data_IF_581752851504
#
_entry.id   IF_581752851504
#
_cell.length_a   1.000
_cell.length_b   1.000
_cell.length_c   1.000
_cell.angle_alpha   90.00
_cell.angle_beta   90.00
_cell.angle_gamma   90.00
#
_symmetry.space_group_name_H-M   'P 1'
#
loop_
_entity.id
_entity.type
_entity.pdbx_description
1 polymer ?
#
# COMPACT_ATOMS: atom_id res chain seq x y z
N UNK A 1 27.60 -12.53 9.58
CA UNK A 1 27.16 -13.46 11.12
C UNK A 1 26.84 -14.54 9.79
N UNK A 2 27.22 -15.88 10.21
CA UNK A 2 27.38 -17.29 10.11
C UNK A 2 26.03 -17.59 9.59
N UNK A 3 25.40 -18.28 8.26
CA UNK A 3 24.23 -18.56 7.64
C UNK A 3 23.65 -20.11 8.29
N UNK A 4 24.39 -20.55 9.22
CA UNK A 4 24.04 -21.89 9.42
C UNK A 4 23.07 -21.64 10.75
N UNK A 5 21.51 -22.29 9.87
CA UNK A 5 20.48 -22.33 10.53
C UNK A 5 19.38 -21.10 11.18
N UNK A 6 19.17 -20.67 10.57
CA UNK A 6 17.77 -19.94 10.24
C UNK A 6 16.41 -21.07 10.27
N UNK A 7 16.55 -20.69 11.42
CA UNK A 7 14.95 -21.76 12.24
C UNK A 7 13.36 -21.65 11.01
N UNK A 8 12.87 -22.96 10.54
CA UNK A 8 12.23 -23.26 9.17
C UNK A 8 11.25 -22.36 9.56
N UNK A 9 10.37 -21.82 10.49
CA UNK A 9 9.62 -20.85 10.26
C UNK A 9 10.21 -19.04 9.98
N UNK A 10 11.06 -18.83 10.06
CA UNK A 10 11.94 -17.89 8.99
C UNK A 10 11.79 -17.93 7.85
N UNK A 11 11.72 -19.12 6.86
CA UNK A 11 11.68 -19.04 6.13
C UNK A 11 10.16 -19.49 5.59
N UNK A 12 9.45 -20.05 5.93
CA UNK A 12 7.91 -20.45 5.60
C UNK A 12 7.25 -19.84 5.89
N UNK A 13 7.22 -18.55 6.48
CA UNK A 13 6.20 -17.31 7.10
C UNK A 13 5.99 -16.57 5.58
N UNK A 14 4.81 -17.13 4.96
CA UNK A 14 4.47 -16.06 3.73
C UNK A 14 3.31 -15.30 4.33
N UNK A 15 2.56 -15.01 5.46
CA UNK A 15 1.62 -14.55 6.47
C UNK A 15 1.94 -13.88 7.61
N UNK A 16 2.36 -12.65 7.68
CA UNK A 16 2.92 -11.95 8.88
C UNK A 16 2.12 -10.50 9.00
N UNK A 17 1.43 -10.63 10.23
CA UNK A 17 0.72 -9.61 11.10
C UNK A 17 1.43 -9.13 12.09
N UNK A 18 1.27 -7.46 12.27
CA UNK A 18 1.98 -7.35 13.82
C UNK A 18 0.72 -5.87 13.96
N UNK A 19 0.24 -6.27 14.17
CA UNK A 19 -1.22 -5.39 14.74
C UNK A 19 -1.10 -4.22 16.02
N UNK A 20 -1.69 -3.09 15.97
CA UNK A 20 -1.35 -1.85 17.28
C UNK A 20 -0.07 -1.82 17.46
N UNK A 21 0.90 -1.85 16.98
CA UNK A 21 2.61 -1.75 16.94
C UNK A 21 2.61 -0.35 17.08
N UNK A 22 2.43 0.49 17.88
CA UNK A 22 2.65 2.19 17.83
C UNK A 22 4.12 2.33 17.57
N UNK A 23 5.11 1.32 18.14
CA UNK A 23 6.75 1.70 17.81
C UNK A 23 7.42 0.89 16.73
N UNK A 24 6.59 1.33 15.78
CA UNK A 24 7.28 -0.51 14.61
C UNK A 24 8.02 0.46 13.71
N UNK A 25 9.40 1.00 14.20
CA UNK A 25 9.81 2.03 13.19
C UNK A 25 10.50 1.73 12.14
N UNK A 26 11.05 2.26 10.94
CA UNK A 26 11.74 1.84 10.10
C UNK A 26 13.23 0.74 10.59
N UNK A 27 13.79 1.22 11.52
CA UNK A 27 14.38 0.54 11.63
C UNK A 27 14.21 -1.16 12.42
N UNK A 28 13.21 -1.00 12.93
CA UNK A 28 12.14 -2.53 13.48
C UNK A 28 11.73 -3.51 12.28
N UNK A 29 11.19 -2.52 11.25
CA UNK A 29 10.66 -2.90 9.47
C UNK A 29 12.05 -3.05 8.91
N UNK A 30 13.32 -2.64 9.06
CA UNK A 30 14.39 -3.52 8.52
C UNK A 30 15.00 -4.71 9.08
N UNK A 31 14.71 -4.73 10.09
CA UNK A 31 14.74 -5.94 10.85
C UNK A 31 13.93 -7.16 10.53
N UNK A 32 12.92 -6.89 10.26
CA UNK A 32 11.89 -7.80 9.91
C UNK A 32 12.18 -8.25 8.58
N UNK A 33 12.14 -7.70 7.51
CA UNK A 33 12.06 -7.86 6.23
C UNK A 33 13.78 -9.02 5.91
N UNK A 34 14.30 -8.58 7.12
CA UNK A 34 15.59 -9.38 7.14
C UNK A 34 14.95 -10.83 7.71
N UNK A 35 14.66 -10.90 8.92
CA UNK A 35 14.46 -12.25 9.04
C UNK A 35 12.81 -12.90 8.21
N UNK A 36 11.85 -12.18 7.65
CA UNK A 36 11.02 -12.95 6.79
C UNK A 36 11.99 -12.84 5.30
N UNK A 37 11.90 -13.37 4.62
CA UNK A 37 12.04 -13.27 3.22
C UNK A 37 10.99 -13.60 2.62
N UNK A 38 9.92 -14.22 2.21
CA UNK A 38 9.26 -14.88 1.45
C UNK A 38 7.70 -14.66 2.07
N UNK A 39 7.46 -13.35 2.06
CA UNK A 39 6.15 -12.85 2.53
C UNK A 39 5.01 -12.35 1.54
N UNK A 40 4.29 -13.02 1.35
CA UNK A 40 2.67 -12.80 0.21
C UNK A 40 2.00 -12.08 1.30
N UNK A 41 1.14 -11.78 2.36
CA UNK A 41 0.64 -10.99 2.68
C UNK A 41 1.09 -10.21 4.09
N UNK A 42 0.97 -9.01 4.12
CA UNK A 42 1.44 -8.39 5.16
C UNK A 42 0.42 -7.41 6.31
N UNK A 43 0.25 -7.10 7.55
CA UNK A 43 -0.63 -6.60 7.84
C UNK A 43 0.00 -6.09 9.46
N UNK A 44 0.38 -4.54 8.88
CA UNK A 44 0.59 -3.78 10.22
C UNK A 44 -0.58 -2.47 10.30
N UNK A 45 -1.87 -2.89 10.67
CA UNK A 45 -3.53 -2.57 11.16
C UNK A 45 -3.01 -1.83 12.38
N UNK A 46 -3.29 -0.71 12.55
CA UNK A 46 -2.65 -0.07 13.67
C UNK A 46 -1.48 0.42 14.38
N UNK A 47 -0.55 -0.40 13.77
CA UNK A 47 0.45 -0.15 14.08
C UNK A 47 1.50 1.15 13.42
N UNK A 48 2.04 2.28 14.20
CA UNK A 48 2.88 3.20 13.89
C UNK A 48 3.92 3.85 14.04
N UNK A 49 4.31 5.18 13.81
CA UNK A 49 6.03 5.39 13.77
C UNK A 49 7.24 4.88 12.63
N UNK A 50 6.35 4.46 11.40
CA UNK A 50 7.53 4.39 10.02
C UNK A 50 6.75 5.11 9.01
N UNK A 51 7.67 5.52 8.18
CA UNK A 51 7.51 6.25 6.96
C UNK A 51 7.02 5.97 5.63
N UNK A 52 7.46 6.46 4.63
CA UNK A 52 7.21 5.89 3.51
C UNK A 52 8.92 5.10 2.62
N UNK A 53 10.02 5.31 3.92
CA UNK A 53 11.08 4.64 3.53
C UNK A 53 10.76 3.23 3.59
N UNK A 54 9.93 2.89 4.90
CA UNK A 54 9.11 1.47 5.22
C UNK A 54 8.75 0.46 4.00
N UNK A 55 7.55 1.44 3.58
CA UNK A 55 6.92 1.18 2.06
C UNK A 55 8.00 0.44 1.16
N UNK A 56 8.91 1.45 0.52
CA UNK A 56 9.69 1.12 -0.48
C UNK A 56 10.78 -0.41 -0.09
N UNK A 57 11.28 -0.49 1.55
CA UNK A 57 11.58 -1.48 1.69
C UNK A 57 10.90 -2.38 1.71
N UNK A 58 9.73 -2.52 2.43
CA UNK A 58 9.02 -3.88 1.89
C UNK A 58 9.05 -4.01 0.96
N UNK A 59 8.45 -3.64 -0.16
CA UNK A 59 8.46 -3.90 -1.18
C UNK A 59 9.27 -4.28 -2.20
N UNK A 60 10.76 -3.60 -1.96
CA UNK A 60 12.01 -4.29 -2.56
C UNK A 60 12.16 -5.50 -1.45
N UNK A 61 11.97 -6.12 -0.67
CA UNK A 61 12.45 -7.17 -0.02
C UNK A 61 11.06 -8.40 -0.12
N UNK A 62 10.09 -8.19 -0.51
CA UNK A 62 9.23 -9.14 -0.81
C UNK A 62 8.29 -9.19 -2.03
N UNK A 63 8.84 -9.66 -3.19
CA UNK A 63 8.82 -9.69 -4.86
C UNK A 63 7.43 -10.23 -5.09
N UNK A 64 7.10 -11.00 -4.12
CA UNK A 64 5.67 -12.01 -4.36
C UNK A 64 4.82 -11.34 -3.46
N UNK A 65 4.50 -9.74 -2.64
CA UNK A 65 3.70 -9.77 -1.90
C UNK A 65 2.84 -9.11 -2.78
N UNK A 66 1.54 -9.77 -2.11
CA UNK A 66 0.50 -9.56 -2.77
C UNK A 66 -0.56 -8.68 -2.13
N UNK A 67 -0.72 -8.61 -0.97
CA UNK A 67 -1.28 -7.97 0.21
C UNK A 67 -0.67 -6.96 1.13
N UNK A 68 -1.07 -5.50 1.44
CA UNK A 68 -0.46 -5.07 1.87
C UNK A 68 -1.56 -4.56 2.83
N UNK A 69 -1.33 -4.73 4.30
CA UNK A 69 -2.50 -3.26 5.14
C UNK A 69 -1.30 -2.35 6.19
N UNK A 70 -0.87 -0.83 5.98
CA UNK A 70 -0.66 -0.42 6.57
C UNK A 70 -1.85 1.05 6.85
N UNK A 71 -0.98 1.23 8.16
CA UNK A 71 -1.51 2.47 8.96
C UNK A 71 -0.95 3.52 9.04
N UNK A 72 -1.40 4.96 8.89
CA UNK A 72 -0.56 5.84 9.09
C UNK A 72 0.63 6.18 8.05
N UNK A 73 0.72 5.80 7.25
CA UNK A 73 2.05 5.90 6.31
C UNK A 73 1.87 7.24 4.82
N UNK A 74 2.35 8.23 5.30
CA UNK A 74 2.44 9.29 4.18
C UNK A 74 3.27 8.43 3.20
N UNK A 75 2.80 8.20 1.71
CA UNK A 75 3.73 7.91 0.53
C UNK A 75 4.24 9.42 -0.28
N UNK A 76 5.29 9.77 -0.38
CA UNK A 76 5.79 10.82 -1.25
C UNK A 76 6.44 10.07 -2.80
N UNK A 77 6.60 10.57 -3.77
CA UNK A 77 6.40 10.23 -5.07
C UNK A 77 7.52 9.76 -5.15
N UNK A 78 7.87 8.28 -5.56
CA UNK A 78 8.92 7.10 -6.21
C UNK A 78 8.34 6.42 -7.45
N UNK A 79 9.43 6.10 -8.04
CA UNK A 79 9.20 5.20 -9.28
C UNK A 79 9.48 3.75 -8.75
N UNK A 80 8.58 2.61 -8.89
CA UNK A 80 8.99 1.00 -8.89
C UNK A 80 7.91 0.58 -9.12
N UNK A 81 8.23 -0.21 -9.80
CA UNK A 81 7.12 -1.25 -9.97
C UNK A 81 7.35 -2.36 -9.58
N UNK A 82 6.41 -2.94 -9.21
CA UNK A 82 6.34 -4.03 -8.77
C UNK A 82 4.70 -4.96 -8.30
N UNK A 83 4.45 -6.11 -8.16
CA UNK A 83 3.49 -7.20 -8.43
C UNK A 83 2.17 -7.18 -7.09
N UNK A 84 2.21 -5.96 -6.56
CA UNK A 84 0.86 -5.85 -5.57
C UNK A 84 -0.22 -6.06 -6.37
N UNK A 85 -0.94 -6.82 -5.64
CA UNK A 85 -2.42 -6.95 -6.08
C UNK A 85 -4.08 -6.55 -4.94
N UNK A 86 -3.41 -6.30 -4.26
CA UNK A 86 -4.43 -6.11 -2.78
C UNK A 86 -3.40 -4.48 -1.63
N UNK A 87 -4.00 -3.58 -1.68
CA UNK A 87 -3.10 -2.43 -1.20
C UNK A 87 -4.74 -1.77 -0.26
N UNK A 88 -4.13 -1.66 0.87
CA UNK A 88 -5.30 -1.26 2.16
C UNK A 88 -4.72 -0.36 2.79
N UNK A 89 -5.25 1.13 2.64
CA UNK A 89 -4.99 2.19 4.03
C UNK A 89 -6.09 2.07 4.78
N UNK A 90 -5.84 1.74 6.58
CA UNK A 90 -7.08 2.09 7.17
C UNK A 90 -6.68 3.33 7.88
N UNK A 91 -7.61 4.34 7.85
CA UNK A 91 -7.75 6.04 8.74
C UNK A 91 -6.19 6.53 8.59
N UNK A 92 -5.69 6.63 7.34
CA UNK A 92 -4.25 7.28 7.12
C UNK A 92 -4.59 8.78 6.96
N UNK A 93 -3.54 9.52 7.61
CA UNK A 93 -3.48 10.56 8.00
C UNK A 93 -2.51 11.40 6.86
N UNK A 94 -3.12 12.38 5.80
CA UNK A 94 -2.37 12.44 4.50
C UNK A 94 -1.97 11.70 3.09
N UNK A 95 -3.31 11.17 3.11
CA UNK A 95 -3.18 10.35 1.55
C UNK A 95 -3.41 11.95 0.42
N UNK A 96 -2.66 11.71 -0.52
CA UNK A 96 -2.48 12.82 -1.38
C UNK A 96 -2.74 12.46 -2.70
N UNK A 97 -3.60 13.26 -3.65
CA UNK A 97 -3.75 13.02 -5.15
C UNK A 97 -2.40 12.30 -5.82
N UNK A 98 -1.00 12.85 -5.35
CA UNK A 98 0.15 12.45 -5.59
C UNK A 98 0.69 11.10 -5.09
N UNK A 99 0.01 11.35 -3.82
CA UNK A 99 0.31 9.46 -3.48
C UNK A 99 -0.35 8.06 -3.83
N UNK A 100 -2.06 8.70 -4.46
CA UNK A 100 -2.61 7.97 -5.06
C UNK A 100 -1.93 7.59 -6.78
N UNK A 101 -1.53 8.58 -7.38
CA UNK A 101 -1.03 8.84 -8.50
C UNK A 101 0.54 7.58 -8.10
N UNK A 102 1.04 7.74 -7.61
CA UNK A 102 2.81 7.20 -7.08
C UNK A 102 2.09 5.32 -6.56
N UNK A 103 0.71 5.34 -6.24
CA UNK A 103 0.32 3.79 -6.13
C UNK A 103 0.34 3.03 -7.60
N UNK A 104 -0.53 3.57 -8.03
CA UNK A 104 -1.60 3.51 -9.47
C UNK A 104 -0.55 3.19 -10.24
N UNK A 105 0.14 4.20 -10.68
CA UNK A 105 1.74 3.74 -11.47
C UNK A 105 2.55 2.94 -10.92
N UNK A 106 2.46 2.26 -9.83
CA UNK A 106 3.68 1.64 -8.98
C UNK A 106 3.25 0.29 -9.50
N UNK A 107 1.81 -0.02 -9.34
CA UNK A 107 1.31 -1.15 -8.99
C UNK A 107 0.37 -1.76 -10.12
N UNK A 108 1.30 -2.30 -11.29
CA UNK A 108 0.69 -2.61 -12.83
C UNK A 108 -0.80 -3.48 -12.23
N UNK A 109 -0.31 -4.57 -11.33
CA UNK A 109 -1.20 -6.14 -10.81
C UNK A 109 -2.35 -5.48 -9.70
N UNK A 110 -2.56 -4.17 -9.99
CA UNK A 110 -3.21 -3.99 -8.18
C UNK A 110 -4.51 -3.70 -8.89
N UNK A 111 -5.49 -4.92 -8.32
CA UNK A 111 -7.06 -5.37 -8.29
C UNK A 111 -8.10 -4.39 -7.17
N UNK A 112 -7.57 -4.10 -5.94
CA UNK A 112 -7.95 -3.61 -4.97
C UNK A 112 -6.98 -2.55 -3.74
N UNK A 113 -7.62 -1.37 -4.14
CA UNK A 113 -7.11 -0.08 -3.11
C UNK A 113 -8.14 0.38 -2.44
N UNK A 114 -7.99 0.04 -1.25
CA UNK A 114 -8.66 0.69 -0.04
C UNK A 114 -8.29 2.11 0.09
N UNK A 115 -8.72 2.97 0.26
CA UNK A 115 -7.94 4.09 0.83
C UNK A 115 -9.08 4.95 2.11
N UNK A 116 -10.17 4.30 2.71
CA UNK A 116 -11.35 4.89 3.55
C UNK A 116 -10.60 5.13 4.52
N UNK A 117 -11.61 6.21 5.33
CA UNK A 117 -10.95 7.05 6.29
C UNK A 117 -9.78 8.17 6.13
N UNK A 118 -9.62 8.44 4.95
CA UNK A 118 -8.82 9.46 4.58
C UNK A 118 -8.66 10.79 5.02
N UNK A 119 -7.95 11.62 5.99
CA UNK A 119 -7.82 12.72 5.76
C UNK A 119 -6.99 14.05 5.06
N UNK A 120 -6.85 13.12 3.78
CA UNK A 120 -5.93 14.07 2.95
C UNK A 120 -7.04 14.35 1.70
N UNK A 121 -6.12 15.82 1.97
CA UNK A 121 -6.99 16.46 0.42
C UNK A 121 -6.99 16.33 -0.93
N UNK A 122 -7.53 15.65 -1.27
CA UNK A 122 -7.53 14.86 -2.87
C UNK A 122 -8.20 16.05 -3.98
N UNK A 123 -7.39 16.85 -4.32
CA UNK A 123 -7.67 17.81 -5.55
C UNK A 123 -7.65 17.69 -6.88
N UNK A 124 -6.70 16.99 -7.53
CA UNK A 124 -6.54 16.86 -9.11
C UNK A 124 -6.22 14.95 -9.10
N UNK A 125 -7.38 14.96 -9.81
CA UNK A 125 -7.20 13.76 -10.45
C UNK A 125 -6.45 13.91 -12.39
N UNK A 126 -5.93 15.04 -12.59
CA UNK A 126 -5.38 14.77 -13.81
C UNK A 126 -3.55 13.52 -13.70
N UNK A 127 -3.51 13.73 -12.47
CA UNK A 127 -2.19 13.27 -12.55
C UNK A 127 -2.44 11.57 -12.64
N UNK A 128 -3.61 11.09 -12.94
CA UNK A 128 -3.72 9.84 -13.30
C UNK A 128 -4.16 9.75 -14.62
N UNK A 129 -3.87 10.08 -15.14
CA UNK A 129 -4.14 10.18 -17.03
C UNK A 129 -2.86 9.15 -17.37
N UNK A 130 -2.15 8.85 -16.97
CA UNK A 130 -1.07 8.01 -17.67
C UNK A 130 -1.19 6.51 -17.96
N UNK A 131 -1.70 6.19 -17.23
CA UNK A 131 -1.69 4.57 -17.19
C UNK A 131 -3.78 3.83 -17.74
N UNK A 132 -3.62 2.92 -17.82
CA UNK A 132 -5.20 2.06 -17.78
C UNK A 132 -5.00 1.04 -16.22
N UNK A 133 -5.83 0.98 -15.54
CA UNK A 133 -5.74 0.08 -14.51
C UNK A 133 -6.43 -1.23 -14.43
N UNK A 134 -6.03 -2.12 -13.69
CA UNK A 134 -7.04 -3.27 -13.42
C UNK A 134 -7.73 -3.74 -12.17
N UNK A 135 -8.02 -2.46 -11.69
CA UNK A 135 -8.71 -1.71 -9.99
C UNK A 135 -10.12 -2.44 -10.57
N UNK A 136 -10.38 -3.54 -9.55
CA UNK A 136 -11.61 -4.42 -9.36
C UNK A 136 -12.54 -3.36 -8.17
N UNK A 137 -11.70 -3.30 -7.27
CA UNK A 137 -12.44 -2.74 -6.15
C UNK A 137 -11.66 -1.19 -5.73
N UNK A 138 -12.28 -0.62 -5.58
CA UNK A 138 -12.01 1.01 -4.99
C UNK A 138 -12.68 0.99 -3.61
N UNK A 139 -12.38 1.75 -2.34
CA UNK A 139 -13.15 1.55 -1.68
C UNK A 139 -12.43 3.16 -1.00
N UNK A 140 -13.33 4.61 -1.41
CA UNK A 140 -12.45 5.76 -0.35
C UNK A 140 -13.77 6.33 0.00
N UNK A 141 -14.58 5.52 1.33
CA UNK A 141 -15.82 5.85 1.96
C UNK A 141 -15.17 6.70 3.18
N UNK A 142 -15.67 7.07 3.63
CA UNK A 142 -15.21 8.05 4.91
C UNK A 142 -13.78 9.12 4.67
N UNK A 143 -13.37 9.64 2.80
CA UNK A 143 -12.35 10.33 3.05
C UNK A 143 -13.11 11.68 3.17
N UNK A 144 -12.89 12.25 4.14
CA UNK A 144 -12.92 13.80 4.51
C UNK A 144 -13.30 14.72 3.11
N UNK A 145 -12.49 14.76 2.42
CA UNK A 145 -11.78 16.17 1.75
C UNK A 145 -12.20 15.53 -0.09
N UNK A 146 -12.66 14.54 -0.10
CA UNK A 146 -12.61 13.55 -1.91
C UNK A 146 -14.10 14.86 -2.30
N UNK A 147 -13.34 16.15 -2.71
CA UNK A 147 -14.31 17.04 -2.92
C UNK A 147 -14.51 16.34 -4.75
N UNK A 148 -13.45 15.82 -5.48
CA UNK A 148 -13.26 16.11 -6.62
C UNK A 148 -13.54 14.60 -7.79
N UNK A 149 -15.02 14.84 -8.12
CA UNK A 149 -15.06 14.18 -8.89
C UNK A 149 -14.24 13.43 -10.16
N UNK A 150 -13.48 14.73 -10.59
CA UNK A 150 -12.81 13.92 -11.25
C UNK A 150 -11.24 12.98 -11.22
N UNK A 151 -11.71 12.80 -9.97
CA UNK A 151 -11.04 11.36 -9.25
C UNK A 151 -11.42 10.22 -9.65
N UNK A 152 -12.95 10.09 -9.09
CA UNK A 152 -13.84 9.37 -9.25
C UNK A 152 -14.04 9.04 -10.86
N UNK A 153 -14.39 9.81 -11.39
CA UNK A 153 -14.37 9.72 -13.03
C UNK A 153 -13.30 9.42 -13.65
N UNK A 154 -12.09 9.47 -13.52
CA UNK A 154 -10.94 9.10 -13.94
C UNK A 154 -10.91 7.69 -13.77
N UNK A 155 -11.05 7.33 -12.48
CA UNK A 155 -11.10 5.89 -12.26
C UNK A 155 -11.52 5.37 -12.69
N UNK A 156 -12.87 5.96 -13.00
CA UNK A 156 -14.27 4.69 -13.46
C UNK A 156 -13.86 4.55 -14.79
N UNK A 157 -13.49 5.91 -15.88
CA UNK A 157 -13.00 5.31 -17.38
C UNK A 157 -12.18 4.48 -17.28
N UNK A 158 -10.53 4.62 -16.36
CA UNK A 158 -9.74 3.77 -16.30
C UNK A 158 -9.53 2.55 -16.20
N UNK A 159 -10.49 2.03 -15.35
CA UNK A 159 -10.90 1.11 -14.76
C UNK A 159 -11.74 -0.09 -15.26
N UNK A 160 -11.70 -0.76 -16.56
CA UNK A 160 -12.21 -1.28 -17.07
C UNK A 160 -12.80 -2.53 -16.59
N UNK A 161 -11.96 -3.34 -15.58
CA UNK A 161 -12.45 -3.95 -14.63
C UNK A 161 -13.23 -3.44 -13.34
N UNK A 162 -13.57 -2.57 -13.10
CA UNK A 162 -14.29 -2.21 -11.94
C UNK A 162 -15.40 -2.88 -11.57
N UNK A 163 -15.95 -3.27 -10.38
CA UNK A 163 -16.67 -4.28 -9.95
C UNK A 163 -17.61 -3.32 -8.72
N UNK A 164 -16.55 -2.72 -8.10
CA UNK A 164 -16.89 -2.31 -6.58
C UNK A 164 -16.65 -0.65 -6.67
N UNK A 165 -17.25 -0.13 -5.73
CA UNK A 165 -16.43 1.37 -5.97
C UNK A 165 -17.79 1.99 -4.69
N UNK A 166 -17.06 2.25 -3.52
CA UNK A 166 -17.66 2.59 -2.54
C UNK A 166 -16.94 4.19 -2.02
#
# INVERSE_FOLDING_TARGET
MNEKHKPAYVLNVTHLEITYYHSLSDKKIKSIVKTFSNIIHLDFKKSISFGDKSLFIIVESYPNLKYINLWDVQITDKENCYDIQEFHFAETHWITDKSISCILNSYLNLQKLDIAFNHGDIKDASILMEKCFNIEYFDFSEVMFLQNDALIIAIIKRSLNLRHLD
#
